data_IF_591046354274
#
_entry.id   IF_591046354274
#
_cell.length_a   1.000
_cell.length_b   1.000
_cell.length_c   1.000
_cell.angle_alpha   90.00
_cell.angle_beta   90.00
_cell.angle_gamma   90.00
#
_symmetry.space_group_name_H-M   'P 1'
#
loop_
_entity.id
_entity.type
_entity.pdbx_description
1 polymer ?
#
# COMPACT_ATOMS: atom_id res chain seq x y z
N UNK A 1 13.96 -0.59 5.45
CA UNK A 1 12.74 -1.12 5.11
C UNK A 1 12.12 -0.45 3.46
N UNK A 2 11.49 -1.57 2.85
CA UNK A 2 11.08 -1.35 1.54
C UNK A 2 9.56 -0.72 1.86
N UNK A 3 9.31 0.02 0.77
CA UNK A 3 7.70 0.44 0.91
C UNK A 3 6.46 -1.21 1.78
N UNK A 4 6.70 -1.89 0.48
CA UNK A 4 5.73 -3.20 0.67
C UNK A 4 5.92 -3.72 2.03
N UNK A 5 6.89 -3.51 3.07
CA UNK A 5 7.26 -4.15 3.94
C UNK A 5 6.60 -3.17 5.20
N UNK A 6 7.02 -1.65 4.89
CA UNK A 6 6.07 -0.55 5.82
C UNK A 6 4.85 -0.95 5.72
N UNK A 7 4.43 -1.25 4.86
CA UNK A 7 2.58 -1.15 4.08
C UNK A 7 2.28 -2.70 4.92
N UNK A 8 2.87 -3.88 4.64
CA UNK A 8 2.60 -5.21 5.56
C UNK A 8 2.27 -5.19 6.85
N UNK A 9 3.62 -3.88 7.46
CA UNK A 9 3.74 -3.92 9.16
C UNK A 9 2.04 -2.90 9.50
N UNK A 10 2.07 -2.02 8.87
CA UNK A 10 1.25 -1.32 8.90
C UNK A 10 0.11 -1.57 9.05
N UNK A 11 -0.68 -2.46 7.89
CA UNK A 11 -1.67 -3.60 7.50
C UNK A 11 -1.87 -4.26 9.21
N UNK A 12 -0.71 -5.00 9.34
CA UNK A 12 -1.02 -6.09 10.70
C UNK A 12 -0.95 -5.13 11.90
N UNK A 13 -0.59 -4.00 12.08
CA UNK A 13 -0.85 -2.86 13.40
C UNK A 13 -2.04 -2.49 13.32
N UNK A 14 -2.93 -2.10 12.58
CA UNK A 14 -4.51 -1.92 12.29
C UNK A 14 -5.36 -3.12 12.56
N UNK A 15 -4.76 -4.10 12.06
CA UNK A 15 -5.50 -5.50 12.54
C UNK A 15 -5.41 -6.04 14.04
N UNK A 16 -4.11 -5.44 14.80
CA UNK A 16 -4.25 -5.81 16.20
C UNK A 16 -4.63 -4.89 16.75
N UNK A 17 -4.72 -3.43 16.65
CA UNK A 17 -5.56 -2.46 17.72
C UNK A 17 -6.96 -2.54 16.86
N UNK A 18 -7.71 -3.70 16.09
CA UNK A 18 -8.93 -3.83 16.16
C UNK A 18 -9.71 -5.01 17.09
N UNK A 19 -8.11 -5.80 17.29
CA UNK A 19 -8.74 -6.53 18.43
C UNK A 19 -8.99 -6.32 19.55
N UNK A 20 -7.67 -5.11 19.92
CA UNK A 20 -7.85 -4.27 21.71
C UNK A 20 -8.79 -3.90 22.31
N UNK A 21 -9.67 -3.75 20.56
CA UNK A 21 -11.03 -2.03 21.06
C UNK A 21 -12.13 -2.94 21.29
N UNK A 22 -12.48 -4.06 21.36
CA UNK A 22 -13.76 -5.02 21.93
C UNK A 22 -13.92 -4.48 23.30
N UNK A 23 -13.77 -3.46 23.81
CA UNK A 23 -13.89 -3.09 25.05
C UNK A 23 -14.45 -2.53 25.91
N UNK A 24 -14.61 -0.99 24.74
CA UNK A 24 -15.61 0.36 25.17
C UNK A 24 -16.43 0.82 24.36
N UNK A 25 -17.77 0.43 24.33
CA UNK A 25 -18.52 1.14 23.84
C UNK A 25 -18.58 2.77 23.64
N UNK A 26 -18.46 3.39 22.83
CA UNK A 26 -18.78 4.65 22.18
C UNK A 26 -18.33 4.54 20.42
N UNK A 27 -19.88 5.06 20.39
CA UNK A 27 -20.35 5.78 19.21
C UNK A 27 -19.59 6.13 17.63
N UNK A 28 -18.58 6.04 17.63
CA UNK A 28 -17.75 6.16 16.35
C UNK A 28 -16.93 5.02 15.66
N UNK A 29 -17.08 3.61 16.30
CA UNK A 29 -15.91 2.72 15.99
C UNK A 29 -16.82 1.87 14.90
N UNK A 30 -15.23 1.72 13.04
CA UNK A 30 -15.65 1.07 12.82
C UNK A 30 -15.88 -0.47 13.33
N UNK A 31 -16.56 -1.47 12.71
CA UNK A 31 -17.02 -2.83 12.84
C UNK A 31 -15.52 -3.37 12.99
N UNK A 32 -15.52 -4.58 13.64
CA UNK A 32 -14.26 -4.93 13.77
C UNK A 32 -13.73 -5.98 12.45
N UNK A 33 -14.97 -6.55 11.96
CA UNK A 33 -15.26 -6.79 10.67
C UNK A 33 -15.02 -6.22 9.86
N UNK A 34 -15.24 -4.83 9.80
CA UNK A 34 -14.81 -4.14 8.76
C UNK A 34 -13.21 -3.71 8.60
N UNK A 35 -12.97 -3.34 9.70
CA UNK A 35 -11.15 -3.56 9.51
C UNK A 35 -10.69 -4.04 8.87
N UNK A 36 -11.29 -5.68 9.50
CA UNK A 36 -10.35 -6.66 9.01
C UNK A 36 -10.76 -7.18 7.50
N UNK A 37 -11.89 -6.86 6.68
CA UNK A 37 -12.06 -6.71 5.47
C UNK A 37 -10.90 -5.61 4.76
N UNK A 38 -10.95 -4.66 5.49
CA UNK A 38 -10.08 -3.66 4.99
C UNK A 38 -8.30 -4.16 4.77
N UNK A 39 -8.35 -4.62 6.22
CA UNK A 39 -6.66 -5.02 5.67
C UNK A 39 -6.86 -6.12 5.17
N UNK A 40 -7.46 -7.18 4.65
CA UNK A 40 -7.46 -8.25 3.47
C UNK A 40 -7.37 -7.76 1.93
N UNK A 41 -8.37 -6.27 2.15
CA UNK A 41 -8.24 -5.92 0.87
C UNK A 41 -7.04 -5.22 0.31
N UNK A 42 -6.47 -4.29 1.43
CA UNK A 42 -4.96 -3.67 0.75
C UNK A 42 -3.93 -4.90 0.93
N UNK A 43 -3.96 -6.06 1.50
CA UNK A 43 -3.33 -6.92 1.18
C UNK A 43 -3.33 -7.51 -0.34
N UNK A 44 -4.70 -7.67 -0.53
CA UNK A 44 -5.05 -8.00 -1.83
C UNK A 44 -4.58 -6.76 -3.17
N UNK A 45 -4.16 -5.54 -3.14
CA UNK A 45 -3.87 -4.55 -3.41
C UNK A 45 -2.29 -4.11 -3.42
N UNK A 46 -1.85 -4.99 -2.36
CA UNK A 46 -0.36 -5.22 -3.12
C UNK A 46 0.31 -5.78 -4.19
N UNK A 47 -0.67 -7.33 -3.91
CA UNK A 47 -0.58 -8.30 -5.03
C UNK A 47 -0.60 -7.89 -6.62
N UNK A 48 -1.85 -6.75 -6.42
CA UNK A 48 -2.28 -6.53 -7.96
C UNK A 48 -1.43 -5.55 -8.35
N UNK A 49 -0.99 -4.28 -7.04
CA UNK A 49 0.51 -3.45 -7.73
C UNK A 49 1.73 -4.16 -8.43
N UNK A 50 2.27 -5.23 -7.75
CA UNK A 50 3.21 -6.09 -8.59
C UNK A 50 3.11 -6.81 -9.65
N UNK A 51 1.48 -7.56 -9.99
CA UNK A 51 1.08 -7.62 -11.57
C UNK A 51 0.73 -6.53 -12.34
N UNK A 52 0.59 -5.29 -11.86
CA UNK A 52 0.64 -3.68 -12.47
C UNK A 52 2.31 -3.36 -13.32
N UNK A 53 3.10 -3.16 -12.31
CA UNK A 53 4.13 -3.48 -12.75
C UNK A 53 4.61 -4.19 -13.24
N UNK A 54 4.43 -5.85 -13.28
CA UNK A 54 4.88 -6.73 -14.38
C UNK A 54 4.26 -6.09 -15.66
N UNK A 55 2.92 -5.58 -15.97
CA UNK A 55 2.34 -5.92 -17.27
C UNK A 55 3.06 -4.17 -17.67
N UNK A 56 3.32 -3.29 -16.89
CA UNK A 56 3.99 -2.07 -17.53
C UNK A 56 5.44 -2.31 -17.88
N UNK A 57 6.30 -3.21 -17.44
CA UNK A 57 7.92 -3.83 -18.00
C UNK A 57 7.48 -4.40 -19.37
N UNK A 58 6.57 -5.34 -19.35
CA UNK A 58 6.39 -5.91 -20.21
C UNK A 58 6.16 -4.97 -21.53
N UNK A 59 5.31 -4.22 -21.37
CA UNK A 59 4.56 -3.22 -22.58
C UNK A 59 5.91 -2.57 -22.36
N UNK A 60 6.89 -1.87 -22.29
CA UNK A 60 8.19 -1.30 -21.84
C UNK A 60 9.17 -2.39 -22.98
N UNK A 61 9.29 -3.51 -22.47
CA UNK A 61 9.90 -4.27 -23.58
C UNK A 61 9.55 -4.71 -24.58
N UNK A 62 8.27 -4.40 -25.10
CA UNK A 62 7.81 -4.66 -26.25
C UNK A 62 8.00 -3.53 -26.88
N UNK A 63 8.01 -2.50 -26.32
CA UNK A 63 8.19 -1.10 -27.36
C UNK A 63 9.79 -0.75 -27.86
N UNK A 64 10.76 -1.87 -27.07
CA UNK A 64 11.82 -1.99 -27.21
C UNK A 64 12.58 -0.23 -27.46
N UNK A 65 11.83 0.41 -26.30
CA UNK A 65 12.24 2.29 -25.76
C UNK A 65 12.57 2.01 -24.11
N UNK A 66 13.88 2.72 -23.87
CA UNK A 66 13.89 3.07 -22.60
C UNK A 66 13.31 4.20 -22.12
N UNK A 67 11.96 4.54 -22.85
CA UNK A 67 11.54 5.59 -22.91
C UNK A 67 10.68 6.19 -21.19
N UNK A 68 10.67 4.78 -20.40
CA UNK A 68 10.21 4.96 -18.92
C UNK A 68 11.65 5.17 -18.24
N UNK A 69 12.64 4.90 -18.73
CA UNK A 69 13.92 5.39 -17.28
C UNK A 69 14.09 6.71 -17.77
N UNK A 70 13.62 7.23 -19.13
CA UNK A 70 14.04 8.47 -19.50
C UNK A 70 12.99 9.42 -19.19
N UNK A 71 11.52 9.24 -19.02
CA UNK A 71 11.00 9.85 -18.56
C UNK A 71 10.45 10.24 -17.30
N UNK A 72 11.73 9.17 -16.12
CA UNK A 72 11.25 9.66 -15.08
C UNK A 72 9.75 9.22 -14.13
N UNK A 73 9.32 8.51 -15.30
CA UNK A 73 7.61 7.95 -14.44
C UNK A 73 7.55 7.04 -13.89
N UNK A 74 7.16 6.61 -12.56
CA UNK A 74 7.07 5.39 -11.83
C UNK A 74 5.84 4.90 -12.50
N UNK A 75 6.74 3.04 -12.25
CA UNK A 75 5.36 2.10 -12.26
C UNK A 75 4.04 2.12 -11.88
N UNK A 76 3.08 1.87 -12.56
CA UNK A 76 1.49 2.16 -12.09
C UNK A 76 1.32 0.91 -10.73
N UNK A 77 2.45 0.33 -10.58
CA UNK A 77 2.09 -0.85 -9.36
C UNK A 77 2.94 0.47 -8.00
N UNK A 78 3.82 1.01 -8.42
CA UNK A 78 4.87 1.88 -7.04
C UNK A 78 3.55 3.28 -6.89
N UNK A 79 3.54 3.67 -8.08
CA UNK A 79 2.13 4.66 -7.70
C UNK A 79 0.80 4.45 -6.82
N UNK A 80 0.15 2.82 -6.99
CA UNK A 80 -0.50 2.32 -6.03
C UNK A 80 0.05 2.16 -4.67
N UNK A 81 1.27 1.47 -4.59
CA UNK A 81 1.97 1.36 -3.50
C UNK A 81 2.04 2.48 -2.77
N UNK A 82 2.52 3.82 -2.97
CA UNK A 82 2.66 5.25 -2.73
C UNK A 82 1.49 5.58 -2.54
N UNK A 83 0.43 5.41 -3.02
CA UNK A 83 -0.96 5.91 -2.35
C UNK A 83 -1.48 4.97 -1.14
N UNK A 84 -1.12 3.69 -0.77
CA UNK A 84 -1.54 3.05 -0.19
C UNK A 84 -1.23 3.41 1.57
N UNK A 85 0.11 4.01 1.16
CA UNK A 85 1.51 4.64 2.43
C UNK A 85 0.63 6.13 2.62
N UNK A 86 0.04 6.75 1.66
CA UNK A 86 -0.54 8.14 2.42
C UNK A 86 -0.94 8.43 3.97
N UNK A 87 -1.52 7.32 4.25
CA UNK A 87 -2.97 7.19 5.41
C UNK A 87 -1.48 7.62 6.87
N UNK A 88 -0.51 6.95 6.64
CA UNK A 88 0.57 6.41 7.39
C UNK A 88 1.86 7.48 7.40
N UNK A 89 1.63 8.57 6.29
CA UNK A 89 2.43 9.85 6.50
C UNK A 89 3.34 10.29 7.91
N UNK A 90 2.37 10.05 8.74
CA UNK A 90 2.96 10.64 10.13
C UNK A 90 3.73 9.27 11.46
N UNK A 91 3.74 8.10 10.59
CA UNK A 91 4.20 7.14 11.58
C UNK A 91 5.57 7.18 11.53
N UNK A 92 6.56 7.18 12.20
CA UNK A 92 7.64 7.07 12.49
C UNK A 92 8.82 6.40 11.63
N UNK A 93 8.29 5.35 11.24
CA UNK A 93 9.00 4.64 9.86
C UNK A 93 8.24 4.91 8.76
N UNK A 94 7.97 5.92 8.51
CA UNK A 94 7.24 6.22 7.08
C UNK A 94 9.12 6.61 6.56
N UNK A 95 8.62 6.28 5.62
CA UNK A 95 10.53 7.35 4.66
C UNK A 95 9.79 8.27 3.50
N UNK A 96 9.82 9.40 3.94
CA UNK A 96 9.30 10.47 2.73
C UNK A 96 9.56 10.71 1.54
N UNK A 97 10.02 9.77 1.30
CA UNK A 97 10.38 9.68 -0.19
C UNK A 97 9.48 8.69 -1.14
N UNK A 98 8.54 8.09 -0.14
CA UNK A 98 7.32 7.55 -0.55
C UNK A 98 5.82 8.30 -0.46
N UNK A 99 6.00 9.49 -0.38
CA UNK A 99 4.95 10.49 -0.35
C UNK A 99 4.96 11.62 -1.70
N UNK A 100 5.91 11.14 -2.09
CA UNK A 100 6.11 11.79 -3.53
C UNK A 100 6.07 11.39 -4.96
#
# INVERSE_FOLDING_TARGET
MTLTEFLLARIGEDEAASEAHEGVGSGGSWTRSRVLDECAVKRRIITLAYEATGYDMTVDLERDTDERGESGVAFVGDRILRALATPYAEHPDYDPVWGE
#
